data_IF_407290634787
#
_entry.id   IF_407290634787
#
_cell.length_a   1.000
_cell.length_b   1.000
_cell.length_c   1.000
_cell.angle_alpha   90.00
_cell.angle_beta   90.00
_cell.angle_gamma   90.00
#
_symmetry.space_group_name_H-M   'P 1'
#
loop_
_entity.id
_entity.type
_entity.pdbx_description
1 polymer ?
#
# COMPACT_ATOMS: atom_id res chain seq x y z
N UNK A 1 11.23 -2.09 -15.68
CA UNK A 1 10.58 -3.43 -15.22
C UNK A 1 9.39 -3.42 -15.84
N UNK A 2 8.80 -4.50 -16.27
CA UNK A 2 7.71 -4.41 -17.69
C UNK A 2 6.37 -4.10 -16.50
N UNK A 3 5.22 -2.82 -17.29
CA UNK A 3 4.03 -2.68 -16.83
C UNK A 3 3.48 -3.78 -16.02
N UNK A 4 3.14 -4.94 -16.63
CA UNK A 4 2.82 -5.92 -16.60
C UNK A 4 3.34 -6.70 -15.41
N UNK A 5 4.16 -6.93 -15.51
CA UNK A 5 4.89 -7.34 -14.10
C UNK A 5 4.59 -6.73 -12.63
N UNK A 6 5.03 -5.25 -12.72
CA UNK A 6 4.45 -4.83 -11.34
C UNK A 6 3.07 -4.89 -11.04
N UNK A 7 2.03 -5.22 -12.11
CA UNK A 7 0.37 -5.49 -12.02
C UNK A 7 0.32 -6.68 -11.37
N UNK A 8 1.00 -7.57 -11.83
CA UNK A 8 0.85 -9.10 -11.21
C UNK A 8 1.58 -8.72 -9.73
N UNK A 9 2.55 -8.79 -9.77
CA UNK A 9 2.96 -8.28 -8.33
C UNK A 9 2.66 -7.67 -7.28
N UNK A 10 1.38 -6.48 -7.62
CA UNK A 10 1.09 -5.61 -6.85
C UNK A 10 -0.37 -6.49 -6.43
N UNK A 11 -1.15 -7.55 -7.57
CA UNK A 11 -2.13 -8.55 -6.90
C UNK A 11 -1.46 -9.10 -5.47
N UNK A 12 -0.80 -9.96 -6.18
CA UNK A 12 0.12 -11.31 -5.27
C UNK A 12 0.47 -10.56 -3.62
N UNK A 13 0.86 -9.14 -4.00
CA UNK A 13 1.01 -8.91 -2.66
C UNK A 13 0.26 -8.27 -1.83
N UNK A 14 -0.94 -7.99 -2.14
CA UNK A 14 -2.64 -7.61 -1.71
C UNK A 14 -3.22 -8.87 -1.25
N UNK A 15 -2.87 -10.19 -2.08
CA UNK A 15 -3.61 -11.48 -1.31
C UNK A 15 -2.53 -11.60 -0.01
N UNK A 16 -1.70 -11.89 0.01
CA UNK A 16 -0.26 -12.05 0.79
C UNK A 16 -0.71 -11.26 2.05
N UNK A 17 -0.63 -10.21 1.64
CA UNK A 17 -0.95 -9.11 2.92
C UNK A 17 -2.24 -9.59 3.48
N UNK A 18 -3.44 -9.68 2.87
CA UNK A 18 -4.63 -10.28 3.59
C UNK A 18 -4.88 -11.47 4.08
N UNK A 19 -4.01 -12.51 3.51
CA UNK A 19 -4.12 -14.10 4.45
C UNK A 19 -3.17 -13.54 5.51
N UNK A 20 -2.29 -12.60 5.48
CA UNK A 20 -1.45 -12.24 6.80
C UNK A 20 -2.41 -11.79 7.86
N UNK A 21 -3.38 -10.75 7.53
CA UNK A 21 -4.36 -9.92 8.00
C UNK A 21 -5.06 -11.16 8.88
N UNK A 22 -5.79 -11.47 8.13
CA UNK A 22 -6.53 -12.88 8.79
C UNK A 22 -6.09 -13.62 9.51
N UNK A 23 -4.56 -14.36 9.43
CA UNK A 23 -4.20 -15.25 10.14
C UNK A 23 -3.82 -14.50 11.36
N UNK A 24 -3.31 -13.46 11.39
CA UNK A 24 -3.13 -12.63 12.84
C UNK A 24 -4.47 -11.82 13.56
N UNK A 25 -5.76 -11.99 12.57
CA UNK A 25 -7.08 -12.02 13.41
C UNK A 25 -7.44 -10.26 13.24
N UNK A 26 -6.43 -9.26 12.65
CA UNK A 26 -6.63 -7.98 12.13
C UNK A 26 -7.41 -7.67 10.90
N UNK A 27 -7.75 -6.64 11.19
CA UNK A 27 -8.62 -5.96 10.18
C UNK A 27 -8.57 -5.85 8.30
N UNK A 28 -9.26 -6.17 7.85
CA UNK A 28 -8.62 -5.60 6.20
C UNK A 28 -9.50 -4.46 5.84
N UNK A 29 -8.23 -3.35 6.04
CA UNK A 29 -8.98 -1.84 5.81
C UNK A 29 -8.80 -1.56 4.09
N UNK A 30 -9.27 -0.92 3.68
CA UNK A 30 -9.17 -0.11 2.15
C UNK A 30 -7.44 0.39 2.17
N UNK A 31 -7.85 0.91 3.42
CA UNK A 31 -6.69 2.37 3.81
C UNK A 31 -4.75 1.37 3.56
N UNK A 32 -4.92 0.07 4.07
CA UNK A 32 -4.08 -0.35 4.35
C UNK A 32 -3.65 -0.95 2.69
N UNK A 33 -4.31 -1.41 1.65
CA UNK A 33 -4.43 -2.00 0.65
C UNK A 33 -3.93 -0.78 -0.32
N UNK A 34 -4.22 0.60 -0.36
CA UNK A 34 -3.99 1.46 -0.43
C UNK A 34 -2.44 2.27 -0.60
N UNK A 35 -1.89 1.77 0.93
CA UNK A 35 -1.07 2.08 1.37
C UNK A 35 0.23 1.35 0.58
N UNK A 36 -0.13 0.05 0.36
CA UNK A 36 0.73 -1.00 -0.11
C UNK A 36 0.72 -0.64 -1.60
N UNK A 37 0.05 -0.34 -2.47
CA UNK A 37 -0.02 -0.40 -3.43
C UNK A 37 1.20 1.17 -4.23
N UNK A 38 0.57 2.02 -3.51
CA UNK A 38 1.33 3.36 -3.21
C UNK A 38 2.85 2.99 -3.13
N UNK A 39 3.62 2.20 -2.30
CA UNK A 39 4.59 2.04 -1.88
C UNK A 39 5.13 0.96 -2.97
N UNK A 40 4.54 -0.13 -3.79
CA UNK A 40 4.67 -1.07 -4.63
C UNK A 40 5.04 0.02 -6.07
N UNK A 41 4.44 1.18 -6.18
CA UNK A 41 4.33 2.06 -6.96
C UNK A 41 5.75 2.65 -7.03
N UNK A 42 5.89 3.17 -6.09
CA UNK A 42 6.96 4.14 -5.86
C UNK A 42 8.59 3.48 -6.43
N UNK A 43 9.29 4.18 -7.07
CA UNK A 43 10.94 3.49 -7.84
C UNK A 43 11.72 4.35 -6.92
N UNK A 44 11.56 5.09 -5.80
CA UNK A 44 12.27 5.37 -4.83
C UNK A 44 11.94 4.97 -3.61
N UNK A 45 13.20 5.43 -2.51
CA UNK A 45 13.01 5.00 -1.24
C UNK A 45 12.06 6.10 -0.72
N UNK A 46 11.74 5.91 0.49
CA UNK A 46 10.43 7.02 0.95
C UNK A 46 10.55 7.41 2.67
N UNK A 47 10.25 8.52 3.36
CA UNK A 47 10.17 8.70 4.55
C UNK A 47 8.66 8.47 5.00
N UNK A 48 8.33 8.53 6.36
CA UNK A 48 6.80 8.50 6.52
C UNK A 48 6.11 9.50 6.12
N UNK A 49 7.02 10.83 6.40
CA UNK A 49 6.46 12.16 6.28
C UNK A 49 6.06 12.54 4.14
N UNK A 50 6.84 12.25 3.72
CA UNK A 50 6.55 11.94 2.07
C UNK A 50 6.01 10.91 1.68
N UNK A 51 5.39 10.00 2.36
CA UNK A 51 4.48 9.13 1.79
C UNK A 51 3.07 9.86 2.56
N UNK A 52 2.89 10.34 3.70
CA UNK A 52 1.66 11.25 4.00
C UNK A 52 1.63 12.06 3.00
N UNK A 53 2.28 13.29 2.84
CA UNK A 53 2.22 14.01 2.03
C UNK A 53 2.11 13.77 0.26
N UNK A 54 1.91 12.42 -0.10
CA UNK A 54 1.69 11.82 -1.39
C UNK A 54 0.27 11.72 -1.23
N UNK A 55 0.07 10.75 0.03
CA UNK A 55 -1.68 10.12 -0.09
C UNK A 55 -2.55 11.49 0.58
N UNK A 56 -1.63 12.78 1.11
CA UNK A 56 -2.54 13.64 1.15
C UNK A 56 -3.43 14.37 -0.02
N UNK A 57 -2.08 14.91 -1.03
CA UNK A 57 -2.06 15.14 -2.61
C UNK A 57 -2.80 14.17 -3.51
N UNK A 58 -2.65 13.13 -3.50
CA UNK A 58 -3.87 11.98 -3.84
C UNK A 58 -5.33 12.43 -3.63
N UNK A 59 -5.43 12.69 -2.29
CA UNK A 59 -6.76 12.93 -1.44
C UNK A 59 -7.23 11.52 -1.22
N UNK A 60 -6.24 10.69 -0.66
CA UNK A 60 -7.11 9.88 0.61
C UNK A 60 -6.97 9.74 1.62
N UNK A 61 -7.94 9.13 2.21
CA UNK A 61 -8.63 9.89 3.77
C UNK A 61 -7.51 8.70 4.55
N UNK A 62 -6.28 8.68 4.74
CA UNK A 62 -5.46 8.29 5.97
C UNK A 62 -4.67 9.33 6.46
N UNK A 63 -4.38 9.26 7.98
CA UNK A 63 -3.64 10.06 8.31
C UNK A 63 -2.43 9.49 8.77
N UNK A 64 -1.70 10.58 9.56
CA UNK A 64 -0.21 10.23 10.15
C UNK A 64 0.02 9.00 11.16
N UNK A 65 -1.02 8.61 11.48
CA UNK A 65 -0.66 7.67 12.32
C UNK A 65 -1.14 6.18 11.82
N UNK A 66 -2.05 6.25 10.59
CA UNK A 66 -2.41 4.91 9.92
C UNK A 66 -1.26 4.65 9.19
#
# INVERSE_FOLDING_TARGET
MDTLQKEKNITLIKDVLRNYLLEKGFRNTPERYTILEEIYNMDHHFNVDDLYLLMLQKKYHVSKAT
#
